data_IF_121147993326
#
_entry.id   IF_121147993326
#
_cell.length_a   1.000
_cell.length_b   1.000
_cell.length_c   1.000
_cell.angle_alpha   90.00
_cell.angle_beta   90.00
_cell.angle_gamma   90.00
#
_symmetry.space_group_name_H-M   'P 1'
#
loop_
_entity.id
_entity.type
_entity.pdbx_description
1 polymer ?
#
# COMPACT_ATOMS: atom_id res chain seq x y z
N UNK A 1 15.50 37.71 32.65
CA UNK A 1 14.19 36.98 31.70
C UNK A 1 14.65 35.26 31.99
N UNK A 2 14.13 34.51 32.65
CA UNK A 2 13.72 32.99 32.64
C UNK A 2 12.40 32.39 32.40
N UNK A 3 12.53 32.81 30.96
CA UNK A 3 11.49 32.02 30.36
C UNK A 3 11.78 30.40 30.29
N UNK A 4 10.61 30.28 31.17
CA UNK A 4 10.73 28.90 32.45
C UNK A 4 10.94 27.54 31.39
N UNK A 5 11.37 26.50 31.16
CA UNK A 5 11.96 25.57 30.62
C UNK A 5 10.60 24.80 30.46
N UNK A 6 9.99 24.55 31.23
CA UNK A 6 8.34 24.18 31.00
C UNK A 6 7.58 24.78 29.97
N UNK A 7 7.36 26.08 29.24
CA UNK A 7 6.97 26.69 28.30
C UNK A 7 7.39 26.16 26.99
N UNK A 8 9.01 25.48 26.95
CA UNK A 8 9.31 24.71 25.60
C UNK A 8 8.23 23.30 25.96
N UNK A 9 8.47 22.75 26.87
CA UNK A 9 8.16 21.35 27.13
C UNK A 9 6.53 21.07 26.57
N UNK A 10 5.60 22.68 27.08
CA UNK A 10 4.27 22.20 26.75
C UNK A 10 4.44 22.90 25.27
N UNK A 11 5.06 23.32 24.75
CA UNK A 11 5.27 23.66 23.01
C UNK A 11 5.07 22.36 22.20
N UNK A 12 6.44 21.28 23.00
CA UNK A 12 6.73 20.34 22.49
C UNK A 12 5.81 19.13 22.48
N UNK A 13 5.09 19.06 23.41
CA UNK A 13 3.76 18.61 23.86
C UNK A 13 2.64 18.60 22.22
N UNK A 14 2.58 19.39 22.67
CA UNK A 14 1.03 20.09 21.43
C UNK A 14 1.93 19.86 20.21
N UNK A 15 3.07 19.71 19.74
CA UNK A 15 3.51 19.36 18.34
C UNK A 15 3.66 17.77 18.07
N UNK A 16 4.04 17.26 19.36
CA UNK A 16 3.60 15.70 18.98
C UNK A 16 2.35 15.23 19.43
N UNK A 17 1.29 15.37 19.58
CA UNK A 17 -0.12 15.34 19.78
C UNK A 17 -1.13 15.46 18.42
N UNK A 18 -0.63 16.58 17.75
CA UNK A 18 -0.91 16.60 16.46
C UNK A 18 -0.13 16.22 15.28
N UNK A 19 1.12 15.49 15.61
CA UNK A 19 1.25 15.10 14.12
C UNK A 19 0.41 13.37 14.11
N UNK A 20 0.18 13.90 12.53
CA UNK A 20 -0.85 12.65 11.78
C UNK A 20 -0.31 11.49 12.58
N UNK A 21 -1.28 10.34 13.48
CA UNK A 21 -0.61 9.26 13.82
C UNK A 21 -1.27 8.09 12.67
N UNK A 22 -1.93 8.80 11.90
CA UNK A 22 -2.62 8.47 10.40
C UNK A 22 -1.17 7.80 9.49
N UNK A 23 -0.59 6.64 9.94
CA UNK A 23 0.07 5.35 8.86
C UNK A 23 -0.99 5.64 8.20
N UNK A 24 -1.31 6.72 6.83
CA UNK A 24 -2.08 6.20 5.91
C UNK A 24 -1.68 4.86 5.53
N UNK A 25 -2.37 3.70 6.17
CA UNK A 25 -2.28 2.43 5.35
C UNK A 25 -2.69 2.46 3.84
N UNK A 26 -1.45 2.73 2.98
CA UNK A 26 -1.80 2.78 1.72
C UNK A 26 -2.90 2.04 1.39
N UNK A 27 -4.20 2.29 1.13
CA UNK A 27 -5.63 1.57 0.75
C UNK A 27 -5.32 0.54 0.01
N UNK A 28 -4.56 -0.80 0.13
CA UNK A 28 -4.71 -2.08 -0.74
C UNK A 28 -6.19 -2.26 -0.44
N UNK A 29 -6.85 -1.67 -1.77
CA UNK A 29 -8.18 -2.33 -1.84
C UNK A 29 -7.97 -3.68 -1.42
N UNK A 30 -8.74 -4.32 -1.54
CA UNK A 30 -9.08 -5.61 -1.16
C UNK A 30 -8.49 -6.76 -2.50
N UNK A 31 -8.79 -6.45 -3.47
CA UNK A 31 -7.97 -6.51 -4.71
C UNK A 31 -7.01 -6.29 -5.41
N UNK A 32 -5.86 -6.20 -4.28
CA UNK A 32 -4.94 -5.39 -4.79
C UNK A 32 -3.37 -7.06 -4.83
N UNK A 33 -2.87 -6.64 -6.04
CA UNK A 33 -1.84 -7.50 -6.74
C UNK A 33 -0.18 -6.72 -6.02
N UNK A 34 0.75 -7.46 -6.10
CA UNK A 34 2.23 -7.36 -6.17
C UNK A 34 2.58 -6.68 -7.07
N UNK A 35 3.08 -5.34 -6.86
CA UNK A 35 3.90 -4.60 -8.12
C UNK A 35 4.57 -5.71 -8.61
N UNK A 36 5.09 -6.50 -8.80
CA UNK A 36 6.11 -7.29 -9.64
C UNK A 36 5.46 -8.53 -10.39
N UNK A 37 3.74 -8.26 -9.53
CA UNK A 37 2.89 -9.31 -10.57
C UNK A 37 2.06 -8.72 -11.99
N UNK A 38 1.94 -9.36 -13.03
CA UNK A 38 1.26 -8.93 -13.43
C UNK A 38 -0.08 -8.95 -13.60
N UNK A 39 -0.88 -7.90 -13.75
CA UNK A 39 -2.42 -7.38 -13.70
C UNK A 39 -2.96 -6.47 -14.42
N UNK A 40 -4.51 -6.82 -14.98
CA UNK A 40 -5.15 -5.85 -15.62
C UNK A 40 -6.39 -5.37 -15.29
N UNK A 41 -6.37 -4.19 -15.32
CA UNK A 41 -8.77 -3.58 -14.77
C UNK A 41 -9.19 -3.82 -15.83
N UNK A 42 -10.53 -4.48 -15.09
CA UNK A 42 -12.09 -4.45 -16.00
C UNK A 42 -12.71 -3.38 -16.17
N UNK A 43 -13.08 -3.56 -16.78
CA UNK A 43 -14.53 -2.44 -16.60
C UNK A 43 -15.08 -2.17 -15.94
N UNK A 44 -15.56 -3.02 -14.84
CA UNK A 44 -16.04 -2.51 -13.32
C UNK A 44 -15.15 -1.86 -12.51
N UNK A 45 -13.91 -1.90 -13.17
CA UNK A 45 -12.73 -1.79 -12.22
C UNK A 45 -12.24 -2.33 -11.47
N UNK A 46 -12.16 -3.65 -11.22
CA UNK A 46 -11.93 -5.26 -10.66
C UNK A 46 -10.51 -5.43 -11.26
N UNK A 47 -9.33 -5.02 -10.13
CA UNK A 47 -7.92 -6.02 -10.40
C UNK A 47 -8.52 -7.43 -10.79
N UNK A 48 -7.50 -7.48 -11.82
CA UNK A 48 -7.67 -9.10 -12.81
C UNK A 48 -6.01 -9.83 -12.93
N UNK A 49 -5.64 -10.43 -11.33
CA UNK A 49 -3.88 -11.24 -11.60
C UNK A 49 -4.19 -11.86 -12.71
N UNK A 50 -2.65 -11.61 -13.61
CA UNK A 50 -2.48 -12.94 -14.41
C UNK A 50 -2.21 -13.74 -14.07
N UNK A 51 -3.10 -15.50 -14.86
CA UNK A 51 -2.77 -16.65 -14.32
C UNK A 51 -1.89 -17.65 -15.65
N UNK A 52 -0.52 -17.37 -15.15
CA UNK A 52 -0.05 -18.31 -16.53
C UNK A 52 -0.36 -19.79 -16.66
N UNK A 53 -0.94 -20.02 -15.90
CA UNK A 53 -1.65 -21.67 -15.78
C UNK A 53 -2.38 -22.12 -16.25
N UNK A 54 -3.47 -20.80 -16.95
CA UNK A 54 -4.67 -20.72 -17.23
C UNK A 54 -4.43 -20.81 -19.22
N UNK A 55 -2.85 -19.83 -19.25
CA UNK A 55 -2.73 -19.89 -20.60
C UNK A 55 -2.61 -21.04 -21.37
N UNK A 56 -3.30 -21.07 -22.82
CA UNK A 56 -2.71 -22.43 -23.45
C UNK A 56 -1.14 -22.93 -23.92
N UNK A 57 -0.83 -23.53 -22.75
CA UNK A 57 1.10 -23.88 -23.33
C UNK A 57 1.26 -25.05 -24.15
N UNK A 58 1.19 -24.48 -25.26
CA UNK A 58 1.00 -25.44 -26.38
C UNK A 58 2.46 -26.85 -26.03
N UNK A 59 3.51 -25.85 -25.93
CA UNK A 59 4.39 -26.70 -25.36
C UNK A 59 5.23 -27.92 -24.48
N UNK A 60 4.10 -27.79 -23.05
CA UNK A 60 3.99 -28.38 -22.59
C UNK A 60 2.69 -29.03 -22.73
N UNK A 61 1.96 -29.39 -23.76
CA UNK A 61 0.55 -30.54 -24.43
C UNK A 61 1.72 -31.38 -25.28
N UNK A 62 2.71 -30.63 -25.89
CA UNK A 62 3.91 -31.15 -26.68
C UNK A 62 4.76 -32.27 -25.89
N UNK A 63 4.96 -31.99 -25.09
CA UNK A 63 6.35 -32.68 -24.00
C UNK A 63 7.29 -32.15 -23.62
N UNK A 64 7.36 -31.14 -24.15
CA UNK A 64 8.57 -30.21 -24.58
C UNK A 64 8.99 -29.69 -23.06
#
# INVERSE_FOLDING_TARGET
MQYSIFTLLAFAAAFVAAAPTDIVEKRQLANSVATEDAAMTNAAGEIIPFNAASVYQANKDAGL
#
